data_IF_885997752516
#
_entry.id   IF_885997752516
#
_cell.length_a   1.000
_cell.length_b   1.000
_cell.length_c   1.000
_cell.angle_alpha   90.00
_cell.angle_beta   90.00
_cell.angle_gamma   90.00
#
_symmetry.space_group_name_H-M   'P 1'
#
loop_
_entity.id
_entity.type
_entity.pdbx_description
1 polymer ?
#
# COMPACT_ATOMS: atom_id res chain seq x y z
N UNK A 1 47.38 28.23 40.03
CA UNK A 1 45.91 28.54 40.76
C UNK A 1 45.36 29.72 40.33
N UNK A 2 44.18 28.82 39.29
CA UNK A 2 42.46 29.86 38.89
C UNK A 2 42.01 28.75 38.50
N UNK A 3 40.22 28.62 38.97
CA UNK A 3 39.61 28.13 38.84
C UNK A 3 39.37 26.92 37.65
N UNK A 4 39.78 25.94 37.84
CA UNK A 4 38.80 24.65 37.02
C UNK A 4 37.86 24.67 38.11
N UNK A 5 36.59 25.40 37.21
CA UNK A 5 35.47 25.16 38.20
C UNK A 5 34.41 24.56 37.54
N UNK A 6 33.75 23.13 37.98
CA UNK A 6 32.32 23.07 38.23
C UNK A 6 32.34 21.70 36.93
N UNK A 7 32.90 20.57 37.73
CA UNK A 7 31.63 19.39 37.04
C UNK A 7 31.55 18.84 35.58
N UNK A 8 32.23 18.06 34.50
CA UNK A 8 31.74 17.39 34.02
C UNK A 8 32.09 15.47 34.08
N UNK A 9 32.55 14.84 35.43
CA UNK A 9 31.97 13.46 35.83
C UNK A 9 30.94 13.22 35.73
N UNK A 10 29.72 12.96 35.66
CA UNK A 10 28.82 12.27 35.64
C UNK A 10 28.01 11.24 34.57
N UNK A 11 28.23 11.73 33.17
CA UNK A 11 28.49 11.42 32.08
C UNK A 11 29.04 9.99 31.83
N UNK A 12 28.40 8.92 31.13
CA UNK A 12 29.28 8.14 30.29
C UNK A 12 29.58 8.88 28.92
N UNK A 13 30.20 9.16 28.27
CA UNK A 13 30.61 9.28 26.88
C UNK A 13 30.83 8.18 26.22
N UNK A 14 29.65 8.19 24.81
CA UNK A 14 29.30 6.90 24.27
C UNK A 14 30.68 7.16 22.90
N UNK A 15 31.02 6.58 22.17
CA UNK A 15 32.38 6.42 21.32
C UNK A 15 31.47 7.52 19.76
N UNK A 16 30.14 7.04 19.46
CA UNK A 16 29.02 7.70 18.65
C UNK A 16 27.95 8.21 19.24
N UNK A 17 27.33 9.63 18.62
CA UNK A 17 26.00 9.83 19.15
C UNK A 17 25.56 10.66 17.54
N UNK A 18 24.02 9.88 17.38
CA UNK A 18 23.30 10.29 16.34
C UNK A 18 22.42 10.57 16.57
N UNK A 19 21.80 12.10 15.74
CA UNK A 19 20.74 12.71 15.42
C UNK A 19 19.86 12.86 14.32
N UNK A 20 18.73 12.68 14.19
CA UNK A 20 18.25 13.59 13.00
C UNK A 20 17.65 14.58 13.04
N UNK A 21 17.67 15.79 12.49
CA UNK A 21 17.22 17.22 12.64
C UNK A 21 16.55 17.98 11.19
N UNK A 22 15.90 18.67 11.67
CA UNK A 22 14.98 19.23 10.62
C UNK A 22 15.78 20.25 10.22
N UNK A 23 15.99 20.84 8.79
CA UNK A 23 16.61 21.83 8.40
C UNK A 23 16.13 22.92 8.73
N UNK A 24 16.41 24.15 9.20
CA UNK A 24 15.38 24.95 9.49
C UNK A 24 15.84 26.35 8.40
N UNK A 25 15.04 27.23 8.44
CA UNK A 25 14.61 28.39 7.94
C UNK A 25 13.95 29.43 7.91
N UNK A 26 15.10 30.73 7.49
CA UNK A 26 14.98 32.02 8.39
C UNK A 26 14.77 32.91 6.92
N UNK A 27 14.42 33.70 6.78
CA UNK A 27 13.90 34.96 5.97
C UNK A 27 14.42 34.13 4.19
N UNK A 28 13.95 33.03 4.05
CA UNK A 28 13.97 32.18 2.72
C UNK A 28 15.58 31.24 2.73
N UNK A 29 16.25 31.23 3.28
CA UNK A 29 17.80 30.80 3.93
C UNK A 29 17.53 29.60 4.72
N UNK A 30 17.96 28.73 4.11
CA UNK A 30 18.44 27.52 4.55
C UNK A 30 19.39 27.56 5.92
N UNK A 31 18.97 26.98 6.90
CA UNK A 31 20.11 26.59 7.78
C UNK A 31 20.50 25.16 8.65
N UNK A 32 21.36 24.85 8.64
CA UNK A 32 22.04 23.48 9.55
C UNK A 32 22.02 24.28 11.28
N UNK A 33 21.26 23.52 11.91
CA UNK A 33 21.35 23.66 13.04
C UNK A 33 21.32 22.68 14.34
N UNK A 34 22.10 22.53 14.76
CA UNK A 34 22.44 21.37 15.99
C UNK A 34 22.51 21.71 17.40
N UNK A 35 21.93 21.52 18.34
CA UNK A 35 21.28 21.86 19.32
C UNK A 35 21.08 20.62 19.95
N UNK A 36 22.37 20.34 21.28
CA UNK A 36 22.53 19.46 21.69
C UNK A 36 23.36 19.34 22.75
N UNK A 37 23.21 18.89 23.89
CA UNK A 37 24.12 18.24 25.15
C UNK A 37 25.19 17.01 24.59
N UNK A 38 25.06 17.02 23.97
CA UNK A 38 26.10 16.02 23.07
C UNK A 38 27.35 16.28 22.50
N UNK A 39 27.24 17.94 22.30
CA UNK A 39 28.05 18.52 21.12
C UNK A 39 29.48 18.40 22.16
N UNK A 40 29.51 18.91 23.25
CA UNK A 40 29.93 19.57 24.36
C UNK A 40 31.03 17.93 25.09
N UNK A 41 30.26 16.72 24.94
CA UNK A 41 30.48 15.93 25.26
C UNK A 41 31.41 14.97 24.20
N UNK A 42 31.23 15.35 23.09
CA UNK A 42 32.02 14.94 22.36
C UNK A 42 32.86 15.99 21.79
N UNK A 43 33.64 16.63 22.34
CA UNK A 43 34.86 17.19 22.56
C UNK A 43 35.07 18.61 22.03
N UNK A 44 33.11 19.37 21.50
CA UNK A 44 33.10 20.37 21.46
C UNK A 44 32.53 21.67 22.63
N UNK A 45 33.37 22.25 22.58
CA UNK A 45 33.50 23.48 23.57
C UNK A 45 32.57 24.69 23.24
N UNK A 46 31.69 25.40 24.36
CA UNK A 46 31.21 26.31 24.25
C UNK A 46 32.46 27.25 23.79
N UNK A 47 32.55 28.56 22.13
CA UNK A 47 33.49 29.40 22.17
C UNK A 47 34.54 28.89 21.42
N UNK A 48 34.69 27.30 21.24
CA UNK A 48 35.75 26.70 19.96
C UNK A 48 35.38 27.23 18.66
N UNK A 49 36.42 27.36 17.79
CA UNK A 49 36.56 27.77 16.74
C UNK A 49 36.29 26.25 15.91
N UNK A 50 35.24 26.00 14.82
CA UNK A 50 35.06 25.18 14.17
C UNK A 50 35.54 25.61 12.38
N UNK A 51 35.37 24.62 11.83
CA UNK A 51 35.26 24.27 9.84
C UNK A 51 34.66 23.61 9.53
N UNK A 52 33.93 23.88 8.59
CA UNK A 52 32.64 22.81 7.87
C UNK A 52 33.58 22.92 6.78
N UNK A 53 33.95 21.41 6.56
CA UNK A 53 34.48 20.72 5.05
C UNK A 53 33.57 19.89 4.03
N UNK A 54 33.21 20.41 2.97
CA UNK A 54 32.15 19.54 2.13
C UNK A 54 32.92 18.03 2.28
N UNK A 55 31.99 17.11 2.07
CA UNK A 55 32.49 15.77 2.19
C UNK A 55 31.95 15.01 0.44
N UNK A 56 32.83 14.17 0.02
CA UNK A 56 32.76 13.17 -0.75
C UNK A 56 31.54 12.47 -0.81
N UNK A 57 31.22 12.24 0.46
CA UNK A 57 29.81 11.31 0.88
C UNK A 57 28.41 12.18 1.01
N UNK A 58 28.50 13.18 0.57
CA UNK A 58 27.36 14.63 0.63
C UNK A 58 27.77 15.07 2.13
N UNK A 59 26.88 16.46 2.00
CA UNK A 59 26.72 17.00 3.29
C UNK A 59 28.81 17.87 3.73
N UNK A 60 28.62 17.70 4.61
CA UNK A 60 29.84 18.21 5.01
C UNK A 60 29.90 17.55 6.60
N UNK A 61 31.45 17.68 6.94
CA UNK A 61 31.73 17.35 8.82
C UNK A 61 32.75 18.63 9.12
N UNK A 62 32.45 18.78 10.84
CA UNK A 62 32.41 20.10 11.02
C UNK A 62 33.67 19.34 12.11
N UNK A 63 35.04 20.05 12.09
CA UNK A 63 35.90 20.04 12.91
C UNK A 63 36.26 21.15 13.72
N UNK A 64 37.03 20.70 14.63
CA UNK A 64 37.92 21.91 16.04
C UNK A 64 38.92 22.45 14.61
N UNK A 65 38.74 24.02 14.89
CA UNK A 65 39.70 24.66 14.31
C UNK A 65 39.99 25.84 14.89
N UNK A 66 41.61 26.58 14.61
CA UNK A 66 41.88 27.64 16.09
C UNK A 66 41.88 28.89 14.48
N UNK A 67 41.57 28.65 13.58
CA UNK A 67 41.11 29.81 12.45
C UNK A 67 39.67 29.73 12.33
N UNK A 68 39.13 29.06 12.34
CA UNK A 68 37.92 28.52 12.18
C UNK A 68 36.78 29.94 11.70
N UNK A 69 36.24 29.92 10.62
CA UNK A 69 35.03 30.70 10.87
C UNK A 69 33.92 30.43 11.34
N UNK A 70 33.35 29.75 12.23
CA UNK A 70 32.49 29.55 13.00
C UNK A 70 32.73 28.86 14.08
N UNK A 71 31.89 29.18 14.97
CA UNK A 71 32.14 28.92 16.65
C UNK A 71 31.07 28.13 17.27
N UNK A 72 30.92 27.23 18.09
CA UNK A 72 30.35 26.69 18.85
C UNK A 72 29.53 27.70 20.04
N UNK A 73 28.20 27.58 20.04
CA UNK A 73 27.71 28.35 20.99
C UNK A 73 27.13 27.74 22.15
N UNK A 74 26.76 28.49 23.38
CA UNK A 74 25.47 28.16 24.27
C UNK A 74 24.64 28.47 23.67
N UNK A 75 23.31 27.75 24.14
CA UNK A 75 21.98 28.28 23.76
C UNK A 75 21.31 28.82 24.52
N UNK A 76 20.68 29.91 24.47
CA UNK A 76 20.38 30.74 25.80
C UNK A 76 18.30 30.42 25.79
N UNK A 77 17.98 29.94 26.48
CA UNK A 77 16.54 30.03 26.43
C UNK A 77 15.22 31.15 27.02
N UNK A 78 14.69 31.58 26.27
CA UNK A 78 14.14 33.06 26.83
C UNK A 78 12.85 32.50 27.83
N UNK A 79 12.69 31.69 28.23
CA UNK A 79 11.72 30.89 29.13
C UNK A 79 12.47 29.92 29.83
N UNK A 80 12.16 29.77 31.20
CA UNK A 80 12.41 28.69 32.16
C UNK A 80 12.45 27.59 31.58
N UNK A 81 13.74 26.71 31.45
CA UNK A 81 13.22 25.06 31.30
C UNK A 81 12.84 24.26 32.73
N UNK A 82 12.48 23.48 32.28
CA UNK A 82 12.24 22.30 33.78
C UNK A 82 13.24 20.88 33.47
N UNK A 83 14.06 21.43 32.56
CA UNK A 83 15.22 20.08 31.72
C UNK A 83 16.12 20.68 31.88
N UNK A 84 17.63 20.64 32.64
CA UNK A 84 18.56 20.97 32.05
C UNK A 84 19.62 19.80 32.29
N UNK A 85 20.62 19.72 31.66
CA UNK A 85 21.86 20.93 31.50
C UNK A 85 21.89 21.73 29.72
N UNK A 86 22.25 22.79 29.97
CA UNK A 86 22.11 23.89 28.95
C UNK A 86 23.00 23.34 27.75
N UNK A 87 22.07 23.59 26.61
CA UNK A 87 22.66 22.82 25.00
C UNK A 87 23.48 23.65 24.31
N UNK A 88 24.31 22.99 24.15
CA UNK A 88 25.34 23.45 22.71
C UNK A 88 24.84 23.77 21.85
N UNK A 89 25.40 24.45 20.48
CA UNK A 89 24.39 24.93 19.46
C UNK A 89 25.43 25.52 18.50
N UNK A 90 25.75 24.35 17.38
CA UNK A 90 25.97 24.93 15.99
C UNK A 90 24.85 25.44 14.84
N UNK A 91 25.85 26.43 14.26
CA UNK A 91 24.85 26.91 13.62
C UNK A 91 25.50 27.02 12.31
N UNK A 92 25.09 26.82 10.95
CA UNK A 92 25.64 26.76 9.56
C UNK A 92 24.72 27.85 8.74
N UNK A 93 25.18 28.44 8.12
CA UNK A 93 23.90 29.26 7.37
C UNK A 93 24.54 29.77 5.93
N UNK A 94 25.74 29.33 5.79
CA UNK A 94 26.52 29.52 4.24
C UNK A 94 25.42 28.93 3.12
N UNK A 95 24.75 29.87 2.34
CA UNK A 95 24.04 29.00 1.38
C UNK A 95 24.68 28.40 0.44
N UNK A 96 26.39 29.07 -0.10
CA UNK A 96 27.18 28.39 -0.62
C UNK A 96 27.13 26.73 -0.37
N UNK A 97 27.82 26.89 1.22
CA UNK A 97 28.01 25.55 1.53
C UNK A 97 27.00 24.16 1.61
N UNK A 98 25.82 24.80 1.91
CA UNK A 98 24.42 24.32 2.07
C UNK A 98 23.80 23.72 0.56
N UNK A 99 23.80 25.23 -0.20
CA UNK A 99 23.73 24.58 -1.60
C UNK A 99 24.42 23.41 -2.93
N UNK A 100 25.54 23.36 -2.32
CA UNK A 100 26.61 22.50 -2.96
C UNK A 100 26.77 21.15 -2.24
N UNK A 101 26.59 21.43 -1.04
CA UNK A 101 26.49 19.38 -0.40
C UNK A 101 25.13 18.97 0.24
N UNK A 102 23.98 19.65 -0.06
CA UNK A 102 22.66 18.59 0.12
C UNK A 102 21.71 19.35 -0.95
N UNK A 103 21.19 17.85 -1.35
CA UNK A 103 20.30 17.72 -2.69
C UNK A 103 18.78 18.48 -2.50
N UNK A 104 18.68 19.31 -3.88
CA UNK A 104 17.15 19.94 -3.66
C UNK A 104 16.00 19.08 -2.80
N UNK A 105 15.03 19.63 -2.10
CA UNK A 105 13.93 19.49 -1.12
C UNK A 105 14.65 18.60 0.05
N UNK A 106 15.59 18.75 0.04
CA UNK A 106 16.46 17.88 1.41
C UNK A 106 15.58 18.98 2.34
N UNK A 107 15.11 18.08 3.71
CA UNK A 107 14.03 18.22 5.07
C UNK A 107 15.20 18.14 6.12
N UNK A 108 15.39 17.19 6.51
CA UNK A 108 16.36 16.50 7.14
C UNK A 108 17.26 16.63 6.96
N UNK A 109 18.24 16.10 8.02
CA UNK A 109 19.77 15.84 8.05
C UNK A 109 19.72 14.99 9.54
N UNK A 110 20.65 13.93 9.13
CA UNK A 110 21.62 12.84 10.00
C UNK A 110 23.03 13.71 10.61
N UNK A 111 22.93 13.53 11.76
CA UNK A 111 24.30 14.21 12.30
C UNK A 111 24.78 12.97 13.09
N UNK A 112 26.35 12.63 12.93
CA UNK A 112 26.94 11.41 13.60
C UNK A 112 27.87 11.95 14.31
N UNK A 113 27.90 12.45 15.53
CA UNK A 113 29.29 13.01 15.94
C UNK A 113 29.83 11.90 17.29
N UNK A 114 31.31 11.87 16.79
CA UNK A 114 32.42 10.84 16.84
C UNK A 114 33.47 11.82 17.82
N UNK A 115 34.48 11.86 18.79
CA UNK A 115 35.02 12.50 19.11
C UNK A 115 35.77 13.18 18.33
N UNK A 116 35.86 14.55 18.25
CA UNK A 116 36.25 16.12 17.64
C UNK A 116 35.73 15.97 16.08
N UNK A 117 35.02 15.12 15.80
CA UNK A 117 34.07 15.48 14.99
C UNK A 117 32.54 14.90 14.88
N UNK A 118 31.77 15.91 13.70
CA UNK A 118 30.49 15.62 13.85
C UNK A 118 30.21 15.97 11.89
N UNK A 119 30.01 14.53 11.70
CA UNK A 119 29.19 14.04 10.05
C UNK A 119 27.95 14.97 10.13
N UNK A 120 27.80 15.59 9.11
CA UNK A 120 26.49 15.88 8.80
C UNK A 120 25.94 15.72 7.36
N UNK A 121 25.30 14.77 7.09
CA UNK A 121 24.63 14.03 6.19
C UNK A 121 22.92 14.25 5.40
N UNK A 122 22.69 14.99 3.94
CA UNK A 122 21.25 15.06 3.96
C UNK A 122 20.74 13.69 3.89
N UNK A 123 19.34 13.52 4.78
CA UNK A 123 18.29 12.63 4.54
C UNK A 123 17.66 12.94 2.89
N UNK A 124 17.44 11.79 2.36
CA UNK A 124 17.13 12.43 1.08
C UNK A 124 15.25 12.37 1.21
N UNK A 125 14.64 13.19 0.81
CA UNK A 125 13.31 13.18 1.00
C UNK A 125 12.62 12.44 -0.29
N UNK A 126 11.83 11.59 0.90
CA UNK A 126 11.41 10.37 -0.26
C UNK A 126 10.13 10.62 -1.56
N UNK A 127 9.68 11.49 -0.90
CA UNK A 127 8.55 11.40 -2.08
C UNK A 127 9.08 12.46 -3.56
N UNK A 128 10.02 13.31 -2.90
CA UNK A 128 10.85 14.25 -3.81
C UNK A 128 11.55 12.90 -4.63
N UNK A 129 12.33 12.51 -3.92
CA UNK A 129 13.29 11.39 -5.17
C UNK A 129 12.48 10.45 -5.76
N UNK A 130 10.91 10.14 -4.92
CA UNK A 130 10.43 9.35 -6.35
C UNK A 130 9.85 9.82 -7.50
N UNK A 131 8.96 10.84 -7.16
CA UNK A 131 9.01 12.35 -8.22
C UNK A 131 9.95 12.37 -9.15
N UNK A 132 10.99 12.96 -8.82
CA UNK A 132 12.35 12.69 -9.44
C UNK A 132 12.76 11.84 -10.75
N UNK A 133 12.52 10.96 -10.10
CA UNK A 133 12.53 9.02 -10.50
C UNK A 133 11.70 8.61 -11.90
N UNK A 134 10.42 9.35 -11.55
CA UNK A 134 9.89 8.61 -12.22
C UNK A 134 9.35 9.98 -13.35
N UNK A 135 9.80 10.92 -13.66
CA UNK A 135 9.93 12.34 -14.65
C UNK A 135 10.32 11.70 -15.74
N UNK A 136 9.43 11.67 -16.22
CA UNK A 136 9.77 11.46 -18.27
C UNK A 136 9.39 9.69 -18.55
N UNK A 137 9.43 9.05 -17.60
CA UNK A 137 8.85 7.41 -17.40
C UNK A 137 7.24 6.89 -18.13
N UNK A 138 7.28 5.55 -18.63
CA UNK A 138 5.82 5.68 -19.00
C UNK A 138 5.38 5.13 -17.48
N UNK A 139 4.42 5.82 -17.11
CA UNK A 139 3.75 5.53 -16.33
C UNK A 139 2.32 4.90 -16.06
N UNK A 140 2.50 3.55 -17.01
CA UNK A 140 0.92 3.11 -16.38
C UNK A 140 1.19 1.76 -15.98
N UNK A 141 2.64 1.26 -15.52
CA UNK A 141 3.09 -0.04 -15.06
C UNK A 141 2.77 -0.12 -13.50
N UNK A 142 2.41 -1.13 -13.20
CA UNK A 142 1.62 -1.44 -12.15
C UNK A 142 2.40 -2.93 -11.39
N UNK A 143 3.06 -2.62 -9.99
CA UNK A 143 2.64 -3.81 -9.26
C UNK A 143 1.30 -4.39 -8.63
N UNK A 144 0.83 -5.46 -9.49
CA UNK A 144 -0.62 -6.05 -8.39
C UNK A 144 -0.05 -7.49 -7.65
N UNK A 145 -0.94 -7.31 -6.36
CA UNK A 145 -0.64 -8.22 -5.30
C UNK A 145 -2.11 -8.30 -4.88
N UNK A 146 -2.26 -10.29 -4.29
CA UNK A 146 -3.06 -10.33 -3.86
C UNK A 146 -4.21 -10.37 -4.64
N UNK A 147 -4.50 -10.63 -6.05
CA UNK A 147 -4.86 -10.12 -6.75
C UNK A 147 -6.51 -11.07 -7.56
N UNK A 148 -6.02 -12.73 -7.57
CA UNK A 148 -7.08 -13.81 -8.19
C UNK A 148 -6.94 -13.42 -9.20
N UNK A 149 -6.90 -12.36 -10.20
CA UNK A 149 -7.03 -11.82 -11.38
C UNK A 149 -7.97 -11.05 -12.25
N UNK A 150 -8.78 -10.97 -11.22
CA UNK A 150 -10.31 -10.19 -12.03
C UNK A 150 -10.00 -8.36 -11.61
N UNK A 151 -8.93 -8.02 -10.72
CA UNK A 151 -8.65 -6.40 -10.61
C UNK A 151 -7.22 -6.54 -11.62
N UNK A 152 -6.87 -7.28 -12.10
CA UNK A 152 -5.41 -7.07 -13.00
C UNK A 152 -5.91 -7.06 -14.41
N UNK A 153 -7.49 -8.01 -14.68
CA UNK A 153 -7.89 -7.65 -15.80
C UNK A 153 -8.55 -6.63 -16.07
N UNK A 154 -8.79 -5.87 -14.99
CA UNK A 154 -9.92 -4.66 -14.60
C UNK A 154 -8.92 -3.70 -14.93
N UNK A 155 -7.94 -3.57 -14.46
CA UNK A 155 -6.74 -2.58 -14.36
C UNK A 155 -5.77 -2.69 -15.97
N UNK A 156 -6.03 -3.24 -16.71
CA UNK A 156 -5.72 -3.34 -18.27
C UNK A 156 -6.77 -2.73 -19.23
N UNK A 157 -7.74 -3.12 -18.66
CA UNK A 157 -8.73 -2.84 -19.40
C UNK A 157 -8.95 -0.85 -18.93
N UNK A 158 -8.69 -0.43 -17.99
CA UNK A 158 -8.58 0.79 -17.65
C UNK A 158 -6.72 1.51 -18.32
N UNK A 159 -6.00 0.67 -18.48
CA UNK A 159 -5.18 1.33 -19.10
C UNK A 159 -3.57 1.02 -19.13
N UNK A 160 -3.43 0.29 -17.23
CA UNK A 160 -2.40 0.31 -17.33
C UNK A 160 -1.83 -1.68 -17.32
N UNK A 161 -0.15 -1.62 -17.54
CA UNK A 161 -0.01 -3.00 -17.41
C UNK A 161 0.60 -3.32 -16.19
N UNK A 162 0.13 -4.79 -15.99
CA UNK A 162 0.35 -5.28 -14.74
C UNK A 162 1.47 -6.08 -14.45
N UNK A 163 2.47 -5.48 -15.11
CA UNK A 163 4.28 -6.24 -15.22
C UNK A 163 4.61 -6.85 -14.26
N UNK A 164 4.13 -6.67 -12.92
CA UNK A 164 4.60 -7.34 -11.75
C UNK A 164 3.55 -8.00 -10.90
N UNK A 165 3.39 -9.45 -10.73
CA UNK A 165 2.02 -9.98 -9.82
C UNK A 165 2.49 -10.73 -8.92
N UNK A 166 2.38 -9.98 -7.45
CA UNK A 166 2.62 -11.16 -6.60
C UNK A 166 1.15 -12.16 -6.11
N UNK A 167 1.39 -13.21 -6.14
CA UNK A 167 0.36 -13.89 -5.98
C UNK A 167 0.38 -15.17 -5.45
N UNK A 168 0.02 -15.92 -4.21
CA UNK A 168 0.12 -17.03 -3.47
C UNK A 168 -1.32 -17.25 -2.84
N UNK A 169 -2.14 -18.34 -2.86
CA UNK A 169 -3.16 -18.81 -2.23
C UNK A 169 -2.86 -19.35 -1.11
N UNK A 170 -3.05 -18.69 0.38
CA UNK A 170 -3.28 -19.65 1.41
C UNK A 170 -3.93 -20.81 1.22
N UNK A 171 -2.84 -21.78 2.31
CA UNK A 171 -3.26 -22.89 2.49
C UNK A 171 -4.46 -23.18 3.33
N UNK A 172 -6.25 -23.37 3.05
CA UNK A 172 -6.90 -23.10 4.33
C UNK A 172 -6.71 -24.45 4.86
N UNK A 173 -7.47 -24.63 6.01
CA UNK A 173 -7.59 -26.02 6.86
C UNK A 173 -7.95 -27.23 6.08
N UNK A 174 -9.09 -26.33 5.21
CA UNK A 174 -9.87 -27.52 4.49
C UNK A 174 -9.44 -28.21 3.38
N UNK A 175 -8.48 -27.83 2.73
CA UNK A 175 -6.92 -27.80 1.50
C UNK A 175 -7.09 -29.20 2.31
N UNK A 176 -5.85 -28.40 3.19
CA UNK A 176 -4.92 -29.86 3.83
C UNK A 176 -5.57 -31.08 4.14
N UNK A 177 -6.64 -30.99 5.01
CA UNK A 177 -7.64 -32.14 5.55
C UNK A 177 -8.21 -32.90 3.81
N UNK A 178 -8.60 -32.25 2.59
CA UNK A 178 -8.78 -33.30 2.13
C UNK A 178 -7.37 -33.38 1.02
N UNK A 179 -6.07 -33.31 1.24
CA UNK A 179 -4.96 -33.58 0.56
C UNK A 179 -4.34 -32.85 -0.99
N UNK A 180 -5.08 -31.66 -0.45
CA UNK A 180 -4.85 -30.82 -2.02
C UNK A 180 -4.29 -29.77 -1.82
N UNK A 181 -3.20 -29.17 -2.33
CA UNK A 181 -2.47 -28.10 -2.46
C UNK A 181 -2.92 -27.29 -3.28
N UNK A 182 -3.14 -26.30 -3.27
CA UNK A 182 -4.42 -25.12 -4.73
C UNK A 182 -3.00 -23.68 -3.88
N UNK A 183 -2.06 -23.72 -3.99
CA UNK A 183 -1.43 -22.68 -3.75
C UNK A 183 -0.79 -21.59 -4.91
N UNK A 184 -0.75 -22.48 -6.26
CA UNK A 184 -0.64 -21.93 -7.08
C UNK A 184 -1.99 -21.37 -8.13
N UNK A 185 -3.31 -21.53 -7.43
CA UNK A 185 -4.87 -21.63 -8.45
C UNK A 185 -4.65 -20.42 -9.19
N UNK A 186 -4.78 -19.13 -7.95
CA UNK A 186 -4.90 -18.03 -8.06
C UNK A 186 -3.98 -17.52 -9.43
N UNK A 187 -2.68 -17.53 -8.88
CA UNK A 187 -1.54 -17.54 -9.78
C UNK A 187 -1.63 -17.24 -10.85
N UNK A 188 -1.98 -18.59 -11.19
CA UNK A 188 -2.39 -19.55 -12.66
C UNK A 188 -3.55 -18.97 -13.34
N UNK A 189 -4.76 -18.27 -12.25
CA UNK A 189 -5.94 -17.48 -12.69
C UNK A 189 -5.12 -16.15 -13.54
N UNK A 190 -4.55 -15.52 -12.88
CA UNK A 190 -3.93 -14.13 -13.28
C UNK A 190 -3.45 -14.76 -14.66
N UNK A 191 -2.21 -16.04 -15.05
CA UNK A 191 -1.49 -15.64 -16.45
C UNK A 191 -2.96 -16.03 -17.09
N UNK A 192 -3.87 -16.80 -16.78
CA UNK A 192 -4.80 -17.15 -17.87
C UNK A 192 -5.33 -15.82 -18.18
N UNK A 193 -5.42 -14.77 -17.38
CA UNK A 193 -6.45 -13.25 -17.37
C UNK A 193 -5.63 -12.18 -17.38
N UNK A 194 -4.14 -12.50 -17.50
CA UNK A 194 -3.53 -11.06 -17.76
C UNK A 194 -2.24 -11.61 -18.28
N UNK A 195 -1.09 -10.69 -18.59
CA UNK A 195 0.03 -11.39 -19.19
C UNK A 195 1.20 -10.09 -18.31
N UNK A 196 1.23 -10.95 -16.64
CA UNK A 196 2.58 -10.68 -16.32
C UNK A 196 3.97 -10.80 -16.69
N UNK A 197 4.93 -9.92 -16.91
CA UNK A 197 6.21 -10.59 -17.25
C UNK A 197 7.13 -10.84 -16.00
N UNK A 198 6.24 -10.18 -14.85
CA UNK A 198 7.25 -11.01 -13.65
C UNK A 198 6.08 -11.67 -12.53
N UNK A 199 6.08 -13.45 -12.90
CA UNK A 199 5.21 -13.71 -11.66
C UNK A 199 5.78 -14.22 -10.31
N UNK A 200 5.32 -13.76 -8.97
CA UNK A 200 6.16 -13.81 -8.12
C UNK A 200 4.97 -15.09 -6.92
N UNK A 201 4.94 -16.01 -7.49
CA UNK A 201 4.25 -16.93 -5.91
C UNK A 201 4.85 -17.66 -5.21
N UNK A 202 4.89 -16.47 -4.24
CA UNK A 202 5.28 -16.62 -3.19
C UNK A 202 4.65 -15.87 -1.72
N UNK A 203 4.42 -16.66 -0.65
CA UNK A 203 3.74 -16.22 0.28
C UNK A 203 4.11 -14.34 0.79
N UNK A 204 3.13 -13.78 0.94
CA UNK A 204 3.65 -12.15 0.99
C UNK A 204 4.21 -11.77 2.23
N UNK A 205 4.06 -12.36 3.33
CA UNK A 205 4.87 -12.45 4.51
C UNK A 205 6.35 -13.19 4.58
N UNK A 206 6.65 -13.85 3.58
CA UNK A 206 8.10 -14.23 2.99
C UNK A 206 9.02 -13.83 1.91
N UNK A 207 8.14 -13.23 1.47
CA UNK A 207 8.72 -12.17 0.53
C UNK A 207 9.84 -10.99 0.81
N UNK A 208 11.52 -11.05 0.12
CA UNK A 208 12.29 -10.14 0.55
C UNK A 208 11.73 -8.87 -0.71
N UNK A 209 11.87 -7.82 -0.17
CA UNK A 209 11.11 -6.68 -1.17
C UNK A 209 12.51 -6.18 -1.67
N UNK A 210 13.95 -6.23 -1.11
CA UNK A 210 14.57 -6.05 -1.76
C UNK A 210 15.19 -6.96 -2.90
N UNK A 211 15.35 -8.22 -2.93
CA UNK A 211 15.32 -9.32 -3.82
C UNK A 211 14.25 -8.37 -5.06
N UNK A 212 13.00 -8.66 -4.67
CA UNK A 212 11.98 -8.13 -5.80
C UNK A 212 12.12 -6.54 -6.42
N UNK A 213 13.12 -6.02 -5.39
CA UNK A 213 13.63 -4.47 -6.17
C UNK A 213 14.19 -5.01 -7.41
N UNK A 214 15.83 -6.35 -7.10
CA UNK A 214 16.68 -6.62 -7.84
C UNK A 214 15.89 -7.26 -9.03
N UNK A 215 15.11 -7.80 -8.94
CA UNK A 215 14.28 -8.73 -10.21
C UNK A 215 13.68 -7.84 -10.89
N UNK A 216 13.33 -6.83 -10.64
CA UNK A 216 12.74 -5.43 -11.40
C UNK A 216 13.50 -4.44 -11.91
N UNK A 217 15.12 -4.37 -11.26
CA UNK A 217 16.04 -3.96 -12.03
C UNK A 217 16.35 -3.34 -13.22
N UNK A 218 16.28 -4.30 -13.66
CA UNK A 218 16.14 -4.26 -15.89
C UNK A 218 14.82 -4.10 -16.54
N UNK A 219 13.96 -3.99 -15.70
CA UNK A 219 12.07 -3.69 -16.24
C UNK A 219 12.03 -2.01 -15.96
N UNK A 220 10.87 -1.37 -16.68
CA UNK A 220 10.49 -0.33 -16.48
C UNK A 220 9.86 -0.18 -15.02
N UNK A 221 9.96 1.33 -14.77
CA UNK A 221 9.46 1.57 -13.22
C UNK A 221 8.02 1.82 -13.32
N UNK A 222 7.57 0.94 -12.05
CA UNK A 222 6.26 0.96 -11.58
C UNK A 222 5.78 1.80 -10.75
N UNK A 223 5.11 2.78 -11.44
CA UNK A 223 4.36 3.90 -10.65
C UNK A 223 2.97 3.62 -10.29
N UNK A 224 2.62 2.74 -9.75
CA UNK A 224 1.45 1.82 -9.00
C UNK A 224 1.67 0.79 -8.23
N UNK A 225 1.74 0.86 -7.12
CA UNK A 225 1.72 -0.26 -6.39
C UNK A 225 0.30 -1.19 -6.03
N UNK A 226 -0.61 -1.85 -6.34
CA UNK A 226 -1.93 -1.91 -6.26
C UNK A 226 -1.69 -3.54 -5.23
N UNK A 227 -2.87 -3.43 -3.78
CA UNK A 227 -2.78 -4.62 -2.88
C UNK A 227 -3.92 -4.34 -2.20
N UNK A 228 -4.49 -6.18 -3.08
CA UNK A 228 -5.95 -6.25 -2.51
C UNK A 228 -6.45 -7.74 -1.23
N UNK A 229 -5.50 -6.71 0.19
CA UNK A 229 -5.21 -7.25 1.28
C UNK A 229 -6.58 -8.29 1.88
N UNK A 230 -5.63 -9.31 2.12
CA UNK A 230 -6.77 -10.48 2.41
C UNK A 230 -7.65 -9.45 3.29
N UNK A 231 -9.40 -10.41 3.37
CA UNK A 231 -10.35 -9.25 4.39
C UNK A 231 -10.53 -9.92 5.32
N UNK A 232 -10.80 -10.97 5.43
CA UNK A 232 -11.20 -12.55 6.39
C UNK A 232 -11.92 -12.17 7.81
N UNK A 233 -10.47 -11.58 8.40
CA UNK A 233 -10.46 -10.51 9.67
C UNK A 233 -10.84 -9.50 9.34
N UNK A 234 -11.17 -8.67 8.73
CA UNK A 234 -11.90 -7.74 8.70
C UNK A 234 -13.28 -7.75 8.26
N UNK A 235 -13.58 -8.74 7.99
CA UNK A 235 -15.39 -8.99 7.27
C UNK A 235 -16.39 -9.70 8.58
N UNK A 236 -17.32 -9.01 8.60
CA UNK A 236 -18.68 -9.70 9.80
C UNK A 236 -18.88 -10.82 9.31
N UNK A 237 -18.43 -11.23 8.36
CA UNK A 237 -19.24 -12.84 7.79
C UNK A 237 -18.01 -14.08 8.99
N UNK A 238 -17.13 -13.95 9.67
CA UNK A 238 -16.44 -14.65 10.28
C UNK A 238 -16.44 -14.30 11.67
N UNK A 239 -16.81 -15.28 12.52
CA UNK A 239 -16.87 -15.41 13.68
C UNK A 239 -15.69 -14.15 14.51
N UNK A 240 -16.19 -13.50 15.60
CA UNK A 240 -15.31 -13.52 16.71
C UNK A 240 -14.17 -14.51 17.20
N UNK A 241 -15.10 -15.60 17.62
CA UNK A 241 -14.32 -17.09 17.69
C UNK A 241 -13.26 -17.23 16.79
N UNK A 242 -13.70 -17.30 15.75
CA UNK A 242 -12.99 -17.92 14.07
C UNK A 242 -11.47 -16.82 14.13
N UNK A 243 -11.96 -15.46 14.52
CA UNK A 243 -10.60 -14.78 14.37
C UNK A 243 -9.39 -14.66 15.34
N UNK A 244 -10.34 -15.03 16.59
CA UNK A 244 -9.65 -15.11 17.85
C UNK A 244 -8.83 -16.38 17.75
N UNK A 245 -8.97 -17.69 17.17
CA UNK A 245 -8.12 -19.19 16.83
C UNK A 245 -7.84 -18.37 15.81
N UNK A 246 -7.81 -17.61 14.32
CA UNK A 246 -6.73 -17.48 13.51
C UNK A 246 -5.38 -16.37 14.21
N UNK A 247 -5.83 -15.64 15.13
CA UNK A 247 -4.64 -15.01 15.51
C UNK A 247 -3.86 -16.36 16.66
N UNK A 248 -4.22 -16.88 17.16
CA UNK A 248 -3.54 -18.64 17.86
C UNK A 248 -2.79 -18.90 17.04
N UNK A 249 -3.49 -19.71 15.90
CA UNK A 249 -2.79 -20.46 14.98
C UNK A 249 -2.24 -19.63 14.08
N UNK A 250 -1.53 -18.33 14.04
CA UNK A 250 -0.90 -17.70 13.24
C UNK A 250 -1.56 -17.75 11.30
N UNK A 251 -2.94 -17.97 11.38
CA UNK A 251 -3.46 -17.66 10.23
C UNK A 251 -4.40 -16.50 10.04
N UNK A 252 -3.84 -15.55 10.75
CA UNK A 252 -4.56 -14.24 10.50
C UNK A 252 -3.90 -13.45 9.42
N UNK A 253 -4.77 -12.99 9.10
CA UNK A 253 -4.28 -11.61 7.54
C UNK A 253 -4.03 -10.29 8.66
N UNK A 254 -4.47 -9.98 9.79
CA UNK A 254 -4.30 -8.54 10.51
C UNK A 254 -3.65 -8.08 10.21
N UNK A 255 -1.46 -8.44 10.38
CA UNK A 255 -0.66 -8.29 10.10
C UNK A 255 -0.36 -8.17 8.54
N UNK A 256 -1.01 -8.39 7.38
CA UNK A 256 -0.67 -8.24 6.20
C UNK A 256 -0.28 -7.17 5.85
N UNK A 257 -0.83 -6.20 6.57
CA UNK A 257 -0.59 -4.56 6.06
C UNK A 257 1.48 -4.43 6.95
N UNK A 258 1.98 -5.51 7.40
CA UNK A 258 3.35 -5.13 7.70
C UNK A 258 4.09 -5.57 6.17
N UNK A 259 3.94 -6.77 5.65
CA UNK A 259 4.20 -6.82 4.59
C UNK A 259 4.30 -6.14 3.33
N UNK A 260 3.14 -5.49 3.35
CA UNK A 260 2.34 -4.74 2.16
C UNK A 260 3.24 -3.28 2.88
N UNK A 261 3.30 -2.58 3.50
CA UNK A 261 4.49 -1.58 4.53
C UNK A 261 5.71 -1.96 3.71
N UNK A 262 6.31 -2.76 4.16
CA UNK A 262 7.63 -2.92 3.10
C UNK A 262 7.74 -3.29 2.07
N UNK A 263 7.00 -3.96 1.58
CA UNK A 263 6.89 -3.47 0.14
C UNK A 263 6.78 -2.22 -0.97
N UNK A 264 6.04 -1.24 -0.76
CA UNK A 264 5.80 0.19 -0.69
C UNK A 264 7.14 0.73 -0.17
N UNK A 265 7.63 0.93 0.97
CA UNK A 265 8.67 1.47 1.56
C UNK A 265 9.73 0.91 0.48
N UNK A 266 9.93 0.09 -0.21
CA UNK A 266 11.40 -0.31 -0.21
C UNK A 266 11.37 -0.30 -2.14
N UNK A 267 9.99 -0.74 -2.67
CA UNK A 267 9.53 -0.40 -4.54
C UNK A 267 9.05 1.09 -4.18
N UNK A 268 9.06 2.26 -3.27
CA UNK A 268 8.72 3.44 -3.34
C UNK A 268 7.69 3.92 -4.81
N UNK A 269 6.66 3.06 -5.17
CA UNK A 269 5.75 3.51 -5.80
C UNK A 269 5.15 5.02 -5.77
N UNK A 270 4.62 5.84 -6.54
CA UNK A 270 4.60 7.25 -6.72
C UNK A 270 3.07 7.43 -6.31
N UNK A 271 2.07 6.26 -6.46
CA UNK A 271 0.39 5.85 -6.12
C UNK A 271 0.54 4.45 -5.79
N UNK A 272 0.08 4.13 -4.59
CA UNK A 272 -0.45 2.72 -4.15
C UNK A 272 -1.76 3.30 -3.97
N UNK A 273 -2.37 2.02 -4.48
CA UNK A 273 -3.99 1.73 -4.28
C UNK A 273 -4.42 0.34 -3.59
N UNK A 274 -4.58 0.53 -2.83
CA UNK A 274 -5.55 -0.53 -1.50
C UNK A 274 -6.97 -0.72 -1.27
N UNK A 275 -7.25 -1.56 -1.83
CA UNK A 275 -8.60 -2.26 -1.58
C UNK A 275 -8.96 -3.01 -0.28
N UNK A 276 -10.06 -3.31 0.60
CA UNK A 276 -10.37 -3.92 1.35
C UNK A 276 -11.92 -3.81 1.73
N UNK A 277 -12.74 -5.05 2.78
CA UNK A 277 -13.78 -4.48 3.29
C UNK A 277 -13.33 -3.21 3.57
N UNK A 278 -15.08 -2.76 4.35
CA UNK A 278 -15.59 -1.93 5.18
C UNK A 278 -14.56 -1.47 6.34
N UNK A 279 -14.91 -2.72 7.25
CA UNK A 279 -14.68 -2.99 8.41
C UNK A 279 -13.02 -2.78 8.64
N UNK A 280 -12.01 -2.68 7.22
CA UNK A 280 -10.37 -2.36 7.49
C UNK A 280 -10.29 -0.69 7.72
N UNK A 281 -11.18 -0.09 7.29
CA UNK A 281 -11.11 1.61 7.53
C UNK A 281 -10.67 1.85 9.04
N UNK A 282 -11.15 1.18 9.96
CA UNK A 282 -11.53 1.60 11.80
C UNK A 282 -10.84 0.58 12.06
N UNK A 283 -10.05 -0.57 11.51
CA UNK A 283 -9.71 -1.19 12.58
C UNK A 283 -7.63 -0.62 12.26
N UNK A 284 -7.57 -1.07 13.78
CA UNK A 284 -6.59 -0.76 14.22
C UNK A 284 -5.21 -0.86 12.84
N UNK A 285 -5.29 -2.35 12.30
CA UNK A 285 -4.40 -2.57 10.85
C UNK A 285 -4.44 -1.12 9.70
N UNK A 286 -5.75 -0.66 9.70
CA UNK A 286 -5.89 0.24 8.54
C UNK A 286 -5.21 1.66 9.17
N UNK A 287 -5.18 1.79 10.77
CA UNK A 287 -4.29 2.83 11.20
C UNK A 287 -3.26 3.37 11.12
N UNK A 288 -2.47 1.87 11.20
CA UNK A 288 -1.27 1.48 11.69
C UNK A 288 -0.71 1.59 10.27
N UNK A 289 -1.16 1.33 9.23
CA UNK A 289 -1.07 1.49 7.35
C UNK A 289 -0.71 2.95 6.66
N UNK A 290 -2.57 3.73 7.41
CA UNK A 290 -2.31 5.18 7.37
C UNK A 290 -1.69 6.01 7.83
N UNK A 291 -1.20 5.78 8.84
CA UNK A 291 0.08 6.84 9.87
C UNK A 291 1.50 6.06 9.47
N UNK A 292 2.04 4.68 8.60
CA UNK A 292 3.33 4.75 7.86
C UNK A 292 3.25 5.14 6.95
N UNK A 293 2.25 5.14 6.22
CA UNK A 293 2.03 5.96 4.91
C UNK A 293 2.40 7.54 4.79
N UNK A 294 1.95 8.11 5.94
CA UNK A 294 2.02 9.79 6.00
C UNK A 294 3.70 10.00 6.12
N UNK A 295 3.93 8.94 7.13
CA UNK A 295 5.55 9.02 7.53
C UNK A 295 6.20 8.59 6.59
N UNK A 296 5.91 8.39 5.34
CA UNK A 296 7.28 7.87 4.47
C UNK A 296 6.77 9.20 3.12
N UNK A 297 5.61 10.17 3.57
CA UNK A 297 5.47 10.95 2.65
C UNK A 297 4.50 10.96 1.91
N UNK A 298 3.48 9.65 1.92
CA UNK A 298 2.09 10.13 1.09
C UNK A 298 1.12 10.49 1.87
N UNK A 299 0.39 11.06 1.17
CA UNK A 299 -1.25 11.60 1.34
C UNK A 299 -2.22 10.90 1.36
N UNK A 300 -3.23 9.83 2.16
CA UNK A 300 -3.81 8.92 2.09
C UNK A 300 -5.19 9.43 1.50
N UNK A 301 -5.81 8.72 0.82
CA UNK A 301 -7.07 9.39 0.68
C UNK A 301 -8.14 8.22 0.67
N UNK A 302 -9.07 8.45 1.40
CA UNK A 302 -9.69 7.51 1.92
C UNK A 302 -11.19 7.40 1.30
N UNK A 303 -11.98 5.91 0.80
CA UNK A 303 -13.37 6.08 0.00
C UNK A 303 -13.90 4.83 0.86
N UNK A 304 -15.24 4.85 0.67
CA UNK A 304 -16.27 3.36 1.12
C UNK A 304 -16.86 3.85 0.00
N UNK A 305 -17.27 2.87 -1.07
CA UNK A 305 -18.28 3.14 -2.20
C UNK A 305 -18.73 1.75 -2.28
N UNK A 306 -19.98 2.02 -2.73
CA UNK A 306 -21.13 0.96 -3.53
C UNK A 306 -20.83 0.95 -4.76
N UNK A 307 -21.32 -0.64 -5.28
CA UNK A 307 -20.75 -0.82 -6.71
C UNK A 307 -22.10 -0.01 -7.59
N UNK A 308 -23.32 0.05 -6.94
CA UNK A 308 -24.10 0.73 -7.49
C UNK A 308 -24.53 2.15 -7.63
N UNK A 309 -23.51 2.60 -7.13
CA UNK A 309 -23.20 3.94 -7.58
C UNK A 309 -22.42 4.46 -8.46
N UNK A 310 -21.47 2.91 -9.06
CA UNK A 310 -20.49 2.62 -9.61
C UNK A 310 -20.87 2.15 -11.11
N UNK A 311 -22.31 1.88 -11.51
CA UNK A 311 -23.09 0.96 -12.54
C UNK A 311 -23.20 -0.25 -12.64
N UNK A 312 -22.58 -0.53 -11.48
CA UNK A 312 -22.37 -2.46 -10.56
C UNK A 312 -23.79 -2.44 -10.41
N UNK A 313 -24.36 -3.91 -10.21
CA UNK A 313 -25.92 -4.16 -9.94
C UNK A 313 -25.72 -5.18 -8.87
N UNK A 314 -24.46 -4.88 -7.96
CA UNK A 314 -24.39 -5.98 -6.88
C UNK A 314 -24.37 -4.52 -5.74
N UNK A 315 -24.99 -5.06 -4.60
CA UNK A 315 -24.87 -4.03 -3.48
C UNK A 315 -23.15 -4.53 -2.55
N UNK A 316 -22.43 -4.42 -3.37
CA UNK A 316 -21.52 -4.55 -2.94
C UNK A 316 -20.06 -3.35 -2.14
N UNK A 317 -20.29 -3.29 -0.79
CA UNK A 317 -19.06 -2.21 -0.57
C UNK A 317 -18.34 -2.08 -0.28
N UNK A 318 -17.47 -1.42 -0.52
CA UNK A 318 -15.68 -1.51 -0.69
C UNK A 318 -14.89 -0.12 -0.27
N UNK A 319 -13.73 -0.53 1.02
CA UNK A 319 -12.91 0.43 1.36
C UNK A 319 -12.27 0.57 0.23
N UNK A 320 -11.84 1.65 -0.26
CA UNK A 320 -10.00 1.87 -0.97
C UNK A 320 -9.35 2.88 -0.89
N UNK A 321 -8.19 2.46 -0.52
CA UNK A 321 -7.10 3.75 0.04
C UNK A 321 -6.35 4.21 -1.15
N UNK A 322 -6.20 5.37 -1.88
CA UNK A 322 -5.37 5.87 -2.46
C UNK A 322 -4.21 6.97 -1.60
N UNK A 323 -3.38 6.04 -1.64
CA UNK A 323 -1.76 6.94 -0.85
C UNK A 323 -0.73 7.14 -2.50
N UNK A 324 -0.46 8.58 -2.25
CA UNK A 324 -0.09 9.42 -3.52
C UNK A 324 1.07 10.31 -2.93
N UNK A 325 2.31 10.34 -3.82
CA UNK A 325 3.22 11.72 -3.06
C UNK A 325 2.60 12.83 -3.64
N UNK A 326 2.08 12.64 -4.39
CA UNK A 326 1.19 13.89 -5.22
C UNK A 326 0.08 14.78 -4.45
N UNK A 327 -0.08 15.73 -4.90
CA UNK A 327 -1.31 16.76 -4.41
C UNK A 327 -2.60 16.25 -5.14
N UNK A 328 -4.00 16.35 -4.73
CA UNK A 328 -4.88 16.49 -5.65
C UNK A 328 -5.24 15.52 -6.02
N UNK A 329 -5.43 14.27 -5.20
CA UNK A 329 -6.49 13.25 -5.59
C UNK A 329 -7.74 13.40 -5.57
N UNK A 330 -8.54 13.26 -6.93
CA UNK A 330 -9.88 13.55 -7.13
C UNK A 330 -10.04 12.04 -6.76
N UNK A 331 -11.08 11.16 -5.91
CA UNK A 331 -12.08 10.32 -6.27
C UNK A 331 -13.04 10.13 -7.20
N UNK A 332 -13.50 9.16 -7.69
CA UNK A 332 -14.38 8.67 -8.54
C UNK A 332 -15.73 9.23 -8.37
N UNK A 333 -17.04 9.91 -9.05
CA UNK A 333 -17.77 10.67 -8.60
C UNK A 333 -19.14 9.26 -8.83
N UNK A 334 -19.94 9.50 -8.02
CA UNK A 334 -21.26 8.30 -7.97
C UNK A 334 -22.16 8.82 -9.11
N UNK A 335 -22.72 7.70 -9.69
CA UNK A 335 -23.37 7.69 -10.51
C UNK A 335 -25.01 7.25 -10.08
N UNK A 336 -26.38 7.52 -10.75
CA UNK A 336 -27.54 7.18 -10.61
C UNK A 336 -27.37 5.74 -10.75
N UNK A 337 -28.49 5.04 -9.61
CA UNK A 337 -28.67 3.90 -8.90
C UNK A 337 -29.49 3.38 -10.22
N UNK A 338 -28.91 1.80 -10.99
CA UNK A 338 -29.78 1.36 -11.76
C UNK A 338 -31.49 0.69 -10.73
N UNK A 339 -32.25 1.18 -11.34
CA UNK A 339 -33.37 0.71 -11.04
C UNK A 339 -33.97 -0.82 -11.86
N UNK A 340 -33.71 -0.67 -13.02
CA UNK A 340 -33.87 -1.80 -14.20
C UNK A 340 -34.00 -3.38 -13.18
N UNK A 341 -34.97 -4.23 -13.52
CA UNK A 341 -34.83 -5.54 -13.19
C UNK A 341 -33.71 -6.02 -13.68
N UNK A 342 -32.96 -6.84 -12.51
CA UNK A 342 -31.99 -7.70 -13.15
C UNK A 342 -32.13 -8.94 -13.61
N UNK A 343 -33.50 -9.19 -13.59
CA UNK A 343 -33.90 -10.49 -13.94
C UNK A 343 -33.59 -11.40 -15.52
N UNK A 344 -33.64 -10.14 -16.10
CA UNK A 344 -33.02 -10.78 -17.84
C UNK A 344 -31.69 -10.80 -17.33
N UNK A 345 -30.65 -10.32 -16.84
CA UNK A 345 -29.40 -11.53 -16.45
C UNK A 345 -29.69 -12.88 -15.84
N UNK A 346 -30.46 -13.27 -14.88
CA UNK A 346 -30.85 -14.61 -14.21
C UNK A 346 -31.49 -15.27 -15.68
N UNK A 347 -32.52 -15.03 -16.22
CA UNK A 347 -33.10 -15.66 -17.06
C UNK A 347 -32.19 -16.44 -18.19
N UNK A 348 -30.71 -15.65 -18.49
CA UNK A 348 -29.82 -16.07 -19.56
C UNK A 348 -29.22 -16.87 -18.91
N UNK A 349 -28.98 -16.93 -17.62
CA UNK A 349 -28.25 -18.22 -17.17
C UNK A 349 -28.75 -18.98 -16.32
N UNK A 350 -30.00 -19.32 -16.21
CA UNK A 350 -30.90 -20.00 -15.00
C UNK A 350 -31.03 -21.37 -15.58
N UNK A 351 -30.85 -21.88 -16.80
CA UNK A 351 -30.73 -23.29 -17.26
C UNK A 351 -29.33 -24.07 -16.39
N UNK A 352 -28.24 -22.88 -16.27
CA UNK A 352 -27.03 -23.56 -15.95
C UNK A 352 -26.93 -23.62 -14.29
N UNK A 353 -28.05 -22.69 -13.29
CA UNK A 353 -28.05 -22.68 -11.99
C UNK A 353 -28.42 -23.84 -11.64
N UNK A 354 -27.84 -24.13 -10.45
CA UNK A 354 -28.06 -25.81 -9.97
C UNK A 354 -29.04 -26.16 -8.93
N UNK A 355 -30.32 -26.38 -9.50
CA UNK A 355 -31.43 -26.83 -8.51
C UNK A 355 -31.49 -27.76 -6.98
N UNK A 356 -30.86 -26.66 -5.73
CA UNK A 356 -30.77 -26.51 -4.78
C UNK A 356 -32.08 -26.69 -3.51
N UNK A 357 -33.19 -26.77 -3.97
CA UNK A 357 -34.46 -26.69 -3.07
C UNK A 357 -34.97 -27.94 -2.26
N UNK A 358 -34.18 -28.94 -2.19
CA UNK A 358 -34.15 -29.89 -1.05
C UNK A 358 -33.21 -30.05 -0.59
N UNK A 359 -31.76 -29.43 -0.75
CA UNK A 359 -30.79 -29.38 0.01
C UNK A 359 -31.26 -28.75 1.27
N UNK A 360 -30.25 -29.91 2.51
CA UNK A 360 -30.32 -29.07 3.92
C UNK A 360 -30.15 -27.81 4.10
N UNK A 361 -29.46 -27.41 3.64
CA UNK A 361 -29.10 -25.95 4.31
C UNK A 361 -29.75 -25.14 3.67
N UNK A 362 -30.74 -24.86 2.80
CA UNK A 362 -32.34 -24.54 1.73
C UNK A 362 -32.90 -24.76 3.31
N UNK A 363 -33.24 -26.00 3.47
CA UNK A 363 -34.35 -25.97 4.74
C UNK A 363 -33.74 -25.91 6.01
N UNK A 364 -32.53 -25.86 6.01
CA UNK A 364 -32.39 -25.10 7.45
C UNK A 364 -32.43 -23.25 7.02
N UNK A 365 -32.27 -22.36 6.19
CA UNK A 365 -32.02 -21.50 5.35
C UNK A 365 -33.46 -20.78 6.48
N UNK A 366 -34.67 -21.44 5.66
CA UNK A 366 -35.52 -21.11 6.01
C UNK A 366 -36.20 -20.76 7.44
N UNK A 367 -35.75 -21.28 8.11
CA UNK A 367 -35.67 -21.39 9.95
C UNK A 367 -34.32 -20.36 10.49
N UNK A 368 -33.58 -19.69 9.69
CA UNK A 368 -32.61 -18.60 9.91
C UNK A 368 -32.92 -17.27 9.75
N UNK A 369 -32.92 -16.47 10.75
CA UNK A 369 -32.81 -14.90 11.22
C UNK A 369 -31.77 -14.27 10.34
N UNK A 370 -30.60 -14.93 9.73
CA UNK A 370 -29.28 -14.63 9.14
C UNK A 370 -29.22 -15.00 7.56
N UNK A 371 -29.99 -14.50 6.86
CA UNK A 371 -29.95 -14.78 5.67
C UNK A 371 -30.27 -13.52 4.88
N UNK A 372 -29.24 -14.01 3.12
CA UNK A 372 -29.63 -13.05 2.09
C UNK A 372 -31.08 -12.49 1.26
N UNK A 373 -31.43 -11.75 1.06
CA UNK A 373 -32.46 -11.68 0.62
C UNK A 373 -32.26 -12.52 -1.03
N UNK A 374 -32.86 -13.87 -1.36
CA UNK A 374 -33.04 -13.84 -2.91
C UNK A 374 -33.63 -13.34 -4.04
N UNK A 375 -32.84 -14.00 -4.85
CA UNK A 375 -33.42 -12.99 -5.65
C UNK A 375 -34.44 -13.55 -6.84
N UNK A 376 -35.26 -12.90 -6.95
CA UNK A 376 -36.70 -12.97 -7.62
C UNK A 376 -36.68 -11.67 -8.95
N UNK A 377 -38.25 -12.06 -9.57
CA UNK A 377 -38.15 -11.93 -10.76
C UNK A 377 -38.52 -9.36 -11.01
N UNK A 378 -38.45 -9.21 -9.25
CA UNK A 378 -38.85 -7.92 -9.30
C UNK A 378 -37.14 -7.53 -8.63
N UNK A 379 -35.99 -8.37 -8.56
CA UNK A 379 -34.77 -7.94 -7.71
C UNK A 379 -34.58 -6.66 -9.10
N UNK A 380 -33.86 -5.78 -8.82
CA UNK A 380 -33.01 -4.52 -9.37
C UNK A 380 -31.46 -4.61 -9.06
N UNK A 381 -30.99 -5.40 -8.39
CA UNK A 381 -29.88 -5.58 -7.57
C UNK A 381 -29.17 -7.03 -7.01
N UNK A 382 -28.16 -7.66 -7.05
CA UNK A 382 -28.07 -8.64 -6.09
C UNK A 382 -27.10 -8.48 -4.72
N UNK A 383 -27.21 -8.81 -3.42
CA UNK A 383 -26.93 -9.12 -2.68
C UNK A 383 -25.47 -9.37 -2.72
N UNK A 384 -24.07 -8.82 -2.33
CA UNK A 384 -22.70 -9.69 -2.32
C UNK A 384 -22.71 -11.33 -2.31
N UNK A 385 -21.96 -11.37 -3.45
CA UNK A 385 -21.49 -12.88 -3.53
C UNK A 385 -20.47 -13.00 -2.68
N UNK A 386 -20.11 -14.12 -2.14
CA UNK A 386 -19.10 -14.18 -1.17
C UNK A 386 -18.36 -15.68 -1.29
N UNK A 387 -17.05 -15.45 -0.88
CA UNK A 387 -16.39 -16.33 -1.79
C UNK A 387 -16.77 -17.87 -1.22
N UNK A 388 -17.74 -18.06 0.04
CA UNK A 388 -18.07 -19.28 0.22
C UNK A 388 -19.49 -19.87 -0.33
N UNK A 389 -19.67 -19.25 -1.31
CA UNK A 389 -21.11 -19.51 -2.09
C UNK A 389 -21.94 -20.47 -2.25
N UNK A 390 -20.54 -21.25 -3.07
CA UNK A 390 -20.55 -23.16 -3.30
C UNK A 390 -20.85 -23.59 -2.37
N UNK A 391 -20.42 -23.52 -0.99
CA UNK A 391 -20.31 -24.48 0.02
C UNK A 391 -21.83 -24.24 0.37
N UNK A 392 -23.22 -23.90 0.07
CA UNK A 392 -24.44 -23.93 0.34
C UNK A 392 -24.53 -23.06 1.95
N UNK A 393 -23.89 -21.75 1.89
CA UNK A 393 -24.42 -21.26 3.23
C UNK A 393 -25.37 -20.42 3.61
N UNK A 394 -25.88 -20.48 4.81
CA UNK A 394 -27.16 -19.48 4.76
C UNK A 394 -27.26 -18.31 4.09
N UNK A 395 -26.16 -17.76 4.37
CA UNK A 395 -25.80 -16.07 3.82
C UNK A 395 -25.72 -15.77 2.61
N UNK A 396 -25.62 -17.75 1.94
CA UNK A 396 -25.28 -16.88 0.33
C UNK A 396 -26.62 -16.61 -0.53
N UNK A 397 -26.37 -16.08 -1.46
CA UNK A 397 -27.08 -15.99 -2.69
C UNK A 397 -27.95 -17.05 -3.51
N UNK A 398 -29.44 -16.88 -3.27
CA UNK A 398 -29.85 -17.86 -3.94
C UNK A 398 -31.01 -17.25 -4.83
N UNK A 399 -31.48 -17.55 -5.99
CA UNK A 399 -32.65 -17.31 -6.56
C UNK A 399 -33.83 -18.41 -6.53
N UNK A 400 -34.95 -17.81 -6.38
CA UNK A 400 -36.28 -18.21 -6.35
C UNK A 400 -37.22 -18.11 -7.52
N UNK A 401 -37.70 -18.87 -8.10
CA UNK A 401 -38.56 -19.44 -9.21
C UNK A 401 -39.36 -19.87 -9.45
N UNK A 402 -40.11 -20.07 -9.75
CA UNK A 402 -41.82 -21.18 -9.39
C UNK A 402 -41.83 -22.38 -8.62
N UNK A 403 -41.30 -21.64 -7.34
CA UNK A 403 -41.35 -22.30 -6.42
C UNK A 403 -40.23 -23.27 -6.14
N UNK A 404 -39.02 -22.98 -7.01
CA UNK A 404 -37.93 -23.29 -6.56
C UNK A 404 -36.81 -22.93 -6.43
N UNK A 405 -35.77 -23.37 -5.66
CA UNK A 405 -34.48 -22.62 -4.62
C UNK A 405 -33.29 -23.15 -5.88
N UNK A 406 -32.35 -22.13 -6.60
CA UNK A 406 -31.03 -22.57 -7.19
C UNK A 406 -30.26 -21.21 -7.02
N UNK A 407 -28.90 -22.14 -7.32
CA UNK A 407 -27.61 -21.25 -6.91
C UNK A 407 -26.94 -21.36 -7.82
N UNK A 408 -26.64 -20.17 -8.00
CA UNK A 408 -26.02 -19.27 -9.32
C UNK A 408 -24.72 -19.90 -9.59
N UNK A 409 -25.40 -20.07 -11.07
CA UNK A 409 -23.74 -20.48 -11.71
C UNK A 409 -22.65 -19.47 -11.81
N UNK A 410 -21.91 -19.77 -12.30
CA UNK A 410 -20.17 -18.99 -12.38
C UNK A 410 -20.40 -18.14 -13.59
N UNK A 411 -21.15 -17.97 -14.57
CA UNK A 411 -21.89 -17.04 -15.70
C UNK A 411 -22.44 -15.94 -15.21
N UNK A 412 -23.20 -16.58 -14.19
CA UNK A 412 -24.42 -15.92 -13.95
C UNK A 412 -23.26 -14.82 -12.50
N UNK A 413 -22.81 -15.47 -12.10
CA UNK A 413 -22.01 -14.91 -10.70
C UNK A 413 -20.98 -13.70 -11.56
N UNK A 414 -20.12 -14.00 -12.54
CA UNK A 414 -19.15 -12.82 -13.71
C UNK A 414 -20.42 -11.97 -14.34
N UNK A 415 -21.33 -11.97 -14.69
CA UNK A 415 -21.76 -10.79 -14.89
C UNK A 415 -22.91 -10.00 -13.84
N UNK A 416 -23.32 -11.07 -12.55
CA UNK A 416 -23.74 -10.08 -11.96
C UNK A 416 -22.86 -9.02 -11.08
N UNK A 417 -21.09 -9.46 -10.94
CA UNK A 417 -20.23 -8.60 -10.45
C UNK A 417 -19.45 -7.88 -11.73
N UNK A 418 -20.60 -7.76 -12.48
CA UNK A 418 -19.97 -7.04 -13.41
C UNK A 418 -18.91 -7.21 -14.41
N UNK A 419 -18.20 -8.67 -13.96
CA UNK A 419 -16.98 -9.05 -14.88
C UNK A 419 -17.33 -9.46 -16.31
N UNK A 420 -16.59 -8.96 -16.96
CA UNK A 420 -16.44 -9.45 -18.42
C UNK A 420 -16.69 -10.74 -19.11
N UNK A 421 -17.21 -11.26 -19.89
CA UNK A 421 -17.30 -12.05 -20.68
C UNK A 421 -15.73 -13.11 -21.05
N UNK A 422 -15.20 -12.03 -21.57
CA UNK A 422 -13.70 -12.41 -21.80
C UNK A 422 -12.68 -12.83 -20.53
N UNK A 423 -12.94 -12.91 -19.07
CA UNK A 423 -12.65 -13.12 -18.12
C UNK A 423 -12.79 -14.67 -18.31
N UNK A 424 -11.77 -15.03 -18.00
CA UNK A 424 -11.94 -16.65 -18.12
C UNK A 424 -11.69 -17.76 -16.79
N UNK A 425 -12.32 -18.28 -16.56
CA UNK A 425 -12.32 -19.03 -15.12
C UNK A 425 -12.93 -20.49 -15.46
N UNK A 426 -12.96 -21.07 -16.91
CA UNK A 426 -13.43 -22.54 -17.30
C UNK A 426 -12.88 -23.54 -16.89
N UNK A 427 -11.19 -23.22 -16.83
CA UNK A 427 -10.74 -23.71 -16.62
C UNK A 427 -10.15 -24.68 -14.72
N UNK A 428 -11.02 -23.90 -14.04
CA UNK A 428 -11.27 -24.07 -12.72
C UNK A 428 -12.44 -25.11 -12.22
N UNK A 429 -12.01 -25.14 -11.38
CA UNK A 429 -13.18 -26.42 -10.87
C UNK A 429 -14.28 -25.58 -10.33
N UNK A 430 -15.19 -25.87 -10.18
CA UNK A 430 -16.23 -24.73 -10.17
C UNK A 430 -16.44 -24.13 -8.47
N UNK A 431 -15.93 -25.00 -7.33
CA UNK A 431 -16.09 -24.45 -6.37
C UNK A 431 -14.70 -23.06 -6.36
N UNK A 432 -13.53 -23.49 -7.33
CA UNK A 432 -12.96 -22.51 -7.03
C UNK A 432 -13.33 -21.89 -7.45
N UNK A 433 -13.76 -21.41 -8.78
CA UNK A 433 -14.10 -20.52 -9.35
C UNK A 433 -14.93 -19.54 -8.83
N UNK A 434 -16.06 -20.17 -8.28
CA UNK A 434 -16.87 -19.01 -7.54
C UNK A 434 -16.43 -18.55 -6.34
N UNK A 435 -15.39 -19.46 -5.65
CA UNK A 435 -14.74 -18.65 -4.89
C UNK A 435 -13.40 -17.86 -5.10
N UNK A 436 -13.06 -17.46 -6.24
CA UNK A 436 -12.22 -16.44 -6.60
C UNK A 436 -13.18 -15.44 -7.51
N UNK A 437 -14.64 -15.70 -8.21
CA UNK A 437 -15.19 -14.39 -7.84
C UNK A 437 -15.65 -13.81 -6.88
N UNK A 438 -16.16 -14.56 -6.05
CA UNK A 438 -16.66 -14.26 -4.54
C UNK A 438 -16.13 -13.32 -3.54
N UNK A 439 -14.38 -13.45 -3.89
CA UNK A 439 -13.91 -12.81 -2.97
C UNK A 439 -13.40 -11.90 -4.19
N UNK A 440 -13.24 -11.59 -5.05
CA UNK A 440 -12.84 -10.41 -5.92
C UNK A 440 -13.71 -8.85 -6.25
N UNK A 441 -13.18 -7.95 -6.45
CA UNK A 441 -13.75 -6.70 -6.63
C UNK A 441 -14.98 -6.86 -7.51
N UNK A 442 -16.22 -5.69 -7.39
CA UNK A 442 -16.77 -5.42 -7.75
C UNK A 442 -16.05 -4.79 -9.31
N UNK A 443 -16.46 -5.23 -10.56
CA UNK A 443 -15.59 -4.75 -11.76
C UNK A 443 -15.94 -2.99 -12.02
N UNK A 444 -16.97 -2.89 -11.90
CA UNK A 444 -17.32 -1.55 -12.87
C UNK A 444 -16.86 -0.32 -11.51
N UNK A 445 -17.38 -0.67 -10.25
CA UNK A 445 -16.38 -0.16 -9.29
C UNK A 445 -15.10 0.12 -9.31
N UNK A 446 -14.15 -0.78 -9.56
CA UNK A 446 -12.71 -0.95 -9.56
C UNK A 446 -12.60 -0.28 -10.58
N UNK A 447 -13.30 -0.43 -12.15
CA UNK A 447 -12.59 0.37 -12.79
C UNK A 447 -12.71 1.99 -12.55
N UNK A 448 -13.84 2.09 -11.86
CA UNK A 448 -13.84 3.44 -11.90
C UNK A 448 -12.88 4.49 -10.85
N UNK A 449 -12.43 3.67 -9.72
CA UNK A 449 -11.30 4.02 -9.00
C UNK A 449 -10.23 4.33 -10.00
N UNK A 450 -9.43 2.62 -11.03
CA UNK A 450 -8.25 2.39 -11.62
C UNK A 450 -8.56 3.86 -12.65
N UNK A 451 -9.72 4.17 -12.92
CA UNK A 451 -9.59 5.60 -13.74
C UNK A 451 -9.37 6.80 -13.29
N UNK A 452 -9.67 7.36 -12.12
CA UNK A 452 -9.37 8.23 -11.24
C UNK A 452 -7.92 8.40 -10.81
N UNK A 453 -7.43 7.11 -10.42
CA UNK A 453 -6.12 6.57 -10.33
C UNK A 453 -5.07 7.30 -11.28
N UNK A 454 -5.57 6.71 -12.71
CA UNK A 454 -4.61 6.47 -13.83
C UNK A 454 -4.83 8.50 -14.53
N UNK A 455 -5.69 9.09 -14.39
CA UNK A 455 -6.15 10.61 -14.20
C UNK A 455 -5.09 10.94 -13.43
N UNK A 456 -5.47 10.70 -12.15
CA UNK A 456 -4.16 11.44 -10.90
C UNK A 456 -2.72 11.46 -11.65
N UNK A 457 -2.02 9.84 -11.95
CA UNK A 457 -0.68 10.02 -12.27
C UNK A 457 -0.81 10.17 -13.63
N UNK A 458 -1.34 10.86 -14.75
CA UNK A 458 -1.44 11.59 -16.13
C UNK A 458 -0.87 12.94 -15.34
N UNK A 459 -2.13 13.03 -14.79
CA UNK A 459 -1.74 15.09 -14.14
C UNK A 459 -0.62 15.27 -13.68
N UNK A 460 0.17 14.31 -13.05
CA UNK A 460 1.41 14.29 -12.25
C UNK A 460 2.64 13.81 -12.92
N UNK A 461 2.44 13.08 -13.62
CA UNK A 461 3.46 12.69 -14.12
C UNK A 461 3.96 12.54 -15.93
N UNK A 462 2.64 13.05 -16.26
CA UNK A 462 2.61 13.09 -17.90
C UNK A 462 1.74 12.27 -18.54
N UNK A 463 1.62 11.91 -19.61
CA UNK A 463 1.41 10.85 -20.95
C UNK A 463 2.11 10.16 -21.52
N UNK A 464 3.58 10.42 -21.58
CA UNK A 464 4.71 10.15 -22.29
C UNK A 464 4.47 8.64 -22.85
N UNK A 465 4.17 8.58 -23.92
CA UNK A 465 4.92 6.79 -24.05
C UNK A 465 6.30 6.77 -24.57
N UNK A 466 7.10 6.32 -24.27
CA UNK A 466 8.48 6.27 -24.47
C UNK A 466 8.64 4.99 -25.22
N UNK A 467 8.72 5.20 -26.33
CA UNK A 467 8.70 3.87 -27.51
C UNK A 467 10.73 3.69 -27.28
N UNK A 468 10.38 2.57 -26.67
CA UNK A 468 12.11 1.73 -26.71
C UNK A 468 12.05 1.31 -27.70
N UNK A 469 13.16 1.92 -28.33
CA UNK A 469 14.24 1.21 -28.86
C UNK A 469 14.87 -0.03 -28.66
N UNK A 470 14.94 -1.18 -28.93
CA UNK A 470 15.31 -2.15 -28.70
C UNK A 470 16.36 -1.93 -29.29
N UNK A 471 17.64 -2.03 -28.55
CA UNK A 471 19.19 -1.99 -29.16
C UNK A 471 19.07 -3.39 -29.16
N UNK A 472 19.01 -4.44 -30.30
CA UNK A 472 19.70 -5.95 -30.22
C UNK A 472 21.07 -5.34 -30.10
N UNK A 473 21.61 -5.56 -28.81
CA UNK A 473 22.82 -5.93 -28.45
C UNK A 473 23.09 -7.55 -29.31
N UNK A 474 23.20 -7.79 -30.64
CA UNK A 474 24.36 -8.21 -30.98
C UNK A 474 25.78 -8.81 -31.01
N UNK A 475 26.12 -9.58 -29.62
CA UNK A 475 27.73 -9.76 -29.03
C UNK A 475 27.92 -10.96 -29.84
N UNK A 476 28.58 -11.13 -30.87
CA UNK A 476 29.42 -12.12 -31.00
C UNK A 476 30.51 -12.33 -30.28
#
# INVERSE_FOLDING_TARGET
MSAITASNTAFSVPHVVTKQLKMNEASGRKKVRISSNFIQMMGFEPGQRIVAVPSIAGGFDIRPSETGPQKVHTRRYNRQRSNNPLESLIELSSTQLINSTFPPGTERFHTKMTRNQIQVRPIPNRAFNIAKRFKGVDPYRALVAMTGGVDIHCLERAGFKSDVVIEYRPQERRDINAGRNLEEVHALNTTRNGAPKLLINEDIYQINPDQLKQLCAGHDLLSLGVFSIQCDDFSNIKSNTQKARSVQDQSTSIDMVYPVLRNIEVMQYPVTMIENVRGFQDHAAGTILKSMLGRMGYRCHEMVLDARDYGGIQSRTRYYLVATIFPGFEPPQPQARPTNSIWPIIEKHLADCRDVTDTGYIKARARSHRTSRPLTRESTYTPTIVKSQARGIKDGVYIEDGGRVYAPSEGLIQELMSIPDDFDVSWMAQEQAIETLGQSIDYKLHHAVAEAVRQHIELNLGQTPIAKHHHQASLL
#
